data_IF_343435035118
#
_entry.id   IF_343435035118
#
_cell.length_a   1.000
_cell.length_b   1.000
_cell.length_c   1.000
_cell.angle_alpha   90.00
_cell.angle_beta   90.00
_cell.angle_gamma   90.00
#
_symmetry.space_group_name_H-M   'P 1'
#
loop_
_entity.id
_entity.type
_entity.pdbx_description
1 polymer ?
#
# COMPACT_ATOMS: atom_id res chain seq x y z
N UNK A 1 -10.02 -7.12 6.25
CA UNK A 1 -10.13 -6.37 4.90
C UNK A 1 -8.49 -6.94 4.62
N UNK A 2 -8.48 -6.90 3.28
CA UNK A 2 -7.61 -7.06 2.20
C UNK A 2 -6.93 -5.83 1.61
N UNK A 3 -5.73 -5.48 1.75
CA UNK A 3 -4.75 -4.23 1.50
C UNK A 3 -3.85 -4.72 0.51
N UNK A 4 -3.83 -4.27 -0.53
CA UNK A 4 -3.04 -4.69 -1.88
C UNK A 4 -2.07 -2.81 -1.96
N UNK A 5 -0.88 -3.36 -1.92
CA UNK A 5 0.07 -1.93 -1.69
C UNK A 5 0.79 -1.93 -3.27
N UNK A 6 1.09 -1.09 -3.80
CA UNK A 6 1.27 -1.02 -5.11
C UNK A 6 3.11 -0.17 -5.27
N UNK A 7 3.74 -0.63 -5.52
CA UNK A 7 5.70 -0.05 -4.89
C UNK A 7 5.78 -1.01 -3.77
N UNK A 8 7.12 -1.92 -3.56
CA UNK A 8 7.52 -2.13 -2.61
C UNK A 8 9.01 -1.48 -1.89
N UNK A 9 9.42 -0.14 -2.38
CA UNK A 9 10.23 0.62 -1.88
C UNK A 9 9.92 0.93 -0.51
N UNK A 10 10.53 1.84 -0.02
CA UNK A 10 10.74 2.28 1.32
C UNK A 10 9.17 2.51 1.87
N UNK A 11 8.59 3.42 0.87
CA UNK A 11 7.08 4.11 1.60
C UNK A 11 6.32 2.74 1.31
N UNK A 12 6.20 2.17 0.31
CA UNK A 12 5.50 1.21 0.36
C UNK A 12 5.50 -0.22 1.50
N UNK A 13 6.89 -0.72 1.42
CA UNK A 13 7.47 -1.61 2.87
C UNK A 13 7.00 -1.13 4.03
N UNK A 14 7.11 0.31 4.25
CA UNK A 14 6.70 0.78 5.34
C UNK A 14 4.98 0.74 5.71
N UNK A 15 4.36 1.22 4.59
CA UNK A 15 2.51 1.24 4.79
C UNK A 15 2.54 -0.33 4.72
N UNK A 16 3.03 -1.26 4.33
CA UNK A 16 2.70 -2.60 3.84
C UNK A 16 2.72 -2.93 5.12
N UNK A 17 4.00 -2.86 6.39
CA UNK A 17 4.42 -2.92 8.08
C UNK A 17 2.97 -2.80 8.53
N UNK A 18 2.74 -1.06 8.25
CA UNK A 18 1.42 -0.78 9.11
C UNK A 18 0.57 -1.24 9.13
N UNK A 19 -0.13 -1.49 8.24
CA UNK A 19 -1.57 -2.22 7.90
C UNK A 19 -0.96 -3.83 8.27
N UNK A 20 0.27 -4.68 8.49
CA UNK A 20 0.22 -5.67 8.55
C UNK A 20 0.22 -5.63 9.86
N UNK A 21 0.92 -4.77 11.04
CA UNK A 21 0.83 -4.56 12.44
C UNK A 21 -0.45 -4.46 12.78
N UNK A 22 -1.57 -4.24 12.42
CA UNK A 22 -3.22 -3.99 12.23
C UNK A 22 -3.98 -5.24 12.80
N UNK A 23 -4.22 -5.15 13.49
CA UNK A 23 -5.60 -6.50 14.08
C UNK A 23 -6.52 -6.63 12.83
N UNK A 24 -7.08 -7.31 12.26
CA UNK A 24 -8.05 -7.10 10.73
C UNK A 24 -7.34 -7.04 9.48
N UNK A 25 -6.19 -7.33 9.17
CA UNK A 25 -5.96 -6.73 8.12
C UNK A 25 -4.42 -7.86 7.08
N UNK A 26 -4.84 -7.95 5.75
CA UNK A 26 -3.94 -8.68 5.04
C UNK A 26 -3.28 -8.33 3.96
N UNK A 27 -2.27 -8.12 3.83
CA UNK A 27 -1.50 -7.41 3.07
C UNK A 27 -1.02 -8.10 1.85
N UNK A 28 -0.82 -7.49 0.76
CA UNK A 28 -0.47 -8.03 -0.79
C UNK A 28 0.74 -6.63 -1.23
N UNK A 29 1.32 -6.67 -1.02
CA UNK A 29 2.77 -5.97 -0.84
C UNK A 29 3.61 -6.31 -3.05
N UNK A 30 3.06 -5.20 -3.69
CA UNK A 30 3.74 -5.64 -4.66
C UNK A 30 4.61 -4.73 -5.60
N UNK A 31 4.87 -5.41 -6.75
CA UNK A 31 5.76 -4.21 -7.19
C UNK A 31 5.62 -5.03 -8.92
N UNK A 32 6.35 -4.02 -9.87
CA UNK A 32 6.81 -4.52 -11.17
C UNK A 32 7.03 -5.68 -11.57
N UNK A 33 7.78 -6.74 -10.58
CA UNK A 33 8.00 -8.03 -10.60
C UNK A 33 7.96 -8.57 -9.05
N UNK A 34 8.22 -10.01 -8.82
CA UNK A 34 8.55 -10.43 -7.82
C UNK A 34 9.70 -10.55 -6.92
N UNK A 35 10.69 -10.18 -7.50
CA UNK A 35 11.87 -9.85 -7.39
C UNK A 35 11.80 -8.59 -6.08
N UNK A 36 11.22 -7.21 -6.59
CA UNK A 36 11.16 -6.25 -5.98
C UNK A 36 10.36 -6.16 -4.93
N UNK A 37 9.28 -7.13 -5.19
CA UNK A 37 8.09 -7.21 -4.38
C UNK A 37 8.61 -8.04 -3.29
N UNK A 38 9.40 -8.88 -3.26
CA UNK A 38 9.91 -9.71 -2.06
C UNK A 38 11.14 -9.33 -1.32
N UNK A 39 11.90 -8.13 -2.18
CA UNK A 39 13.06 -7.12 -1.80
C UNK A 39 12.72 -6.47 -0.56
N UNK A 40 11.16 -5.91 -0.80
CA UNK A 40 10.58 -5.06 -0.06
C UNK A 40 9.97 -5.77 1.42
N UNK A 41 9.50 -7.22 1.31
CA UNK A 41 8.74 -8.01 2.37
C UNK A 41 10.14 -7.90 3.15
N UNK A 42 11.60 -8.67 2.49
CA UNK A 42 13.10 -8.83 3.39
C UNK A 42 12.92 -7.69 4.02
N UNK A 43 13.04 -6.17 4.00
CA UNK A 43 13.41 -4.97 4.03
C UNK A 43 12.34 -5.01 5.64
N UNK A 44 11.02 -5.22 5.55
CA UNK A 44 10.11 -5.42 6.68
C UNK A 44 11.15 -6.62 7.60
N UNK A 45 11.07 -7.46 7.07
CA UNK A 45 11.80 -8.70 8.17
C UNK A 45 12.67 -8.00 8.86
N UNK A 46 13.54 -7.26 7.50
CA UNK A 46 15.20 -7.02 8.48
C UNK A 46 14.79 -6.28 9.98
N UNK A 47 13.90 -5.32 9.69
CA UNK A 47 13.19 -3.94 10.77
C UNK A 47 12.20 -4.24 11.65
N UNK A 48 11.53 -5.73 11.62
CA UNK A 48 11.34 -6.50 12.55
C UNK A 48 12.32 -7.43 13.61
N UNK A 49 13.02 -7.72 12.77
CA UNK A 49 14.42 -8.54 13.81
C UNK A 49 14.94 -7.41 14.10
N UNK A 50 15.21 -6.95 14.40
CA UNK A 50 16.29 -5.15 14.89
C UNK A 50 14.72 -4.87 16.03
N UNK A 51 14.02 -4.70 15.88
CA UNK A 51 12.49 -4.83 16.91
C UNK A 51 12.35 -6.15 17.86
N UNK A 52 12.68 -7.04 17.75
CA UNK A 52 12.58 -8.83 18.35
C UNK A 52 14.19 -8.24 19.22
N UNK A 53 15.63 -8.07 18.57
CA UNK A 53 16.77 -7.78 19.12
C UNK A 53 16.60 -6.74 20.12
N UNK A 54 16.11 -6.10 19.74
CA UNK A 54 16.37 -4.94 21.44
C UNK A 54 14.75 -5.19 22.18
N UNK A 55 14.25 -6.32 22.30
CA UNK A 55 13.21 -6.50 23.06
C UNK A 55 12.16 -5.94 23.09
N UNK A 56 11.67 -5.61 21.79
CA UNK A 56 10.29 -4.01 21.70
C UNK A 56 8.99 -4.84 21.25
N UNK A 57 9.84 -6.40 20.69
CA UNK A 57 8.78 -7.29 20.02
C UNK A 57 8.89 -8.80 20.35
N UNK A 58 8.22 -9.43 20.25
CA UNK A 58 8.15 -11.03 20.26
C UNK A 58 8.86 -11.54 19.09
N UNK A 59 9.44 -12.46 19.02
CA UNK A 59 9.82 -13.62 17.81
C UNK A 59 7.90 -14.09 17.25
N UNK A 60 7.20 -14.52 17.88
CA UNK A 60 6.06 -14.78 17.70
C UNK A 60 5.23 -13.66 16.77
N UNK A 61 5.37 -12.27 17.50
CA UNK A 61 4.89 -11.50 17.09
C UNK A 61 5.21 -11.07 15.32
N UNK A 62 6.71 -10.85 15.51
CA UNK A 62 7.59 -10.77 13.97
C UNK A 62 6.77 -11.81 12.79
N UNK A 63 6.97 -12.84 13.16
CA UNK A 63 6.85 -13.83 12.66
C UNK A 63 5.23 -14.00 11.94
N UNK A 64 3.87 -13.41 12.76
CA UNK A 64 2.71 -13.07 12.78
C UNK A 64 2.35 -12.36 11.84
N UNK A 65 3.55 -10.95 11.83
CA UNK A 65 3.73 -10.06 10.93
C UNK A 65 3.68 -9.73 9.71
N UNK A 66 4.79 -11.10 9.25
CA UNK A 66 5.27 -11.37 8.36
C UNK A 66 3.97 -12.40 7.08
N UNK A 67 4.04 -13.23 8.46
CA UNK A 67 3.04 -14.20 7.83
C UNK A 67 1.52 -13.82 6.83
N UNK A 68 1.16 -12.51 7.18
CA UNK A 68 -0.08 -11.61 6.63
C UNK A 68 0.48 -10.86 5.30
N UNK A 69 2.18 -11.08 4.73
CA UNK A 69 2.30 -10.09 4.06
C UNK A 69 2.50 -11.20 2.08
N UNK A 70 1.66 -11.40 2.12
CA UNK A 70 2.04 -11.97 0.24
C UNK A 70 2.31 -11.01 -0.77
N UNK A 71 3.55 -11.45 -1.12
CA UNK A 71 4.50 -10.35 -2.42
C UNK A 71 4.05 -11.07 -3.82
N UNK A 72 4.42 -10.25 -4.70
CA UNK A 72 3.68 -10.37 -5.94
C UNK A 72 3.75 -9.19 -7.00
N UNK A 73 2.96 -9.62 -8.22
CA UNK A 73 2.87 -8.46 -9.15
C UNK A 73 1.38 -7.82 -8.65
N UNK A 74 0.89 -6.65 -9.08
CA UNK A 74 -0.29 -6.24 -9.13
C UNK A 74 -1.69 -7.15 -9.71
N UNK A 75 -1.32 -8.38 -10.11
CA UNK A 75 -2.41 -9.30 -10.87
C UNK A 75 -2.86 -10.18 -9.47
N UNK A 76 -2.23 -9.99 -8.23
CA UNK A 76 -2.60 -11.02 -6.92
C UNK A 76 -3.76 -9.64 -6.18
N UNK A 77 -3.75 -8.65 -6.90
CA UNK A 77 -4.99 -7.88 -6.07
C UNK A 77 -6.48 -8.09 -6.23
N UNK A 78 -6.82 -9.33 -6.80
CA UNK A 78 -7.98 -9.90 -7.15
C UNK A 78 -9.29 -9.41 -6.48
N UNK A 79 -9.01 -9.57 -5.35
CA UNK A 79 -9.83 -9.82 -3.59
C UNK A 79 -9.40 -8.66 -2.54
N UNK A 80 -8.58 -7.70 -3.67
CA UNK A 80 -8.10 -6.74 -2.37
C UNK A 80 -9.51 -5.99 -1.97
N UNK A 81 -9.43 -4.76 -0.83
CA UNK A 81 -10.69 -4.00 -0.64
C UNK A 81 -10.13 -2.53 -0.67
N UNK A 82 -8.73 -2.53 -0.49
CA UNK A 82 -8.84 -1.01 -0.67
C UNK A 82 -7.05 -1.40 -0.99
N UNK A 83 -6.85 -0.15 -2.07
CA UNK A 83 -5.61 0.00 -3.10
C UNK A 83 -4.74 0.91 -2.75
N UNK A 84 -3.77 0.89 -2.17
CA UNK A 84 -3.10 2.11 -1.60
C UNK A 84 -1.90 1.84 -2.52
N UNK A 85 -1.69 3.11 -3.50
CA UNK A 85 -0.59 3.17 -4.43
C UNK A 85 0.40 3.83 -3.52
N UNK A 86 2.19 3.42 -3.65
CA UNK A 86 3.05 4.08 -3.48
C UNK A 86 3.92 3.57 -4.30
N UNK A 87 4.31 3.82 -5.79
CA UNK A 87 4.90 3.56 -6.38
C UNK A 87 5.93 4.87 -6.65
N UNK A 88 6.55 5.00 -7.56
CA UNK A 88 7.45 6.09 -8.65
C UNK A 88 6.32 7.35 -8.41
N UNK A 89 6.95 8.61 -8.71
CA UNK A 89 6.33 10.01 -8.07
C UNK A 89 6.25 10.31 -9.33
N UNK A 90 5.58 9.40 -10.47
CA UNK A 90 5.07 10.11 -11.99
C UNK A 90 4.02 10.31 -12.56
N UNK A 91 3.51 10.74 -12.85
CA UNK A 91 2.08 11.02 -13.31
C UNK A 91 1.29 9.66 -14.00
N UNK A 92 2.65 9.50 -14.99
CA UNK A 92 2.07 8.65 -16.40
C UNK A 92 1.75 7.15 -15.56
N UNK A 93 2.66 6.93 -14.58
CA UNK A 93 3.15 5.95 -14.06
C UNK A 93 1.99 5.71 -13.27
N UNK A 94 1.65 6.38 -12.48
CA UNK A 94 0.13 6.43 -11.35
C UNK A 94 -0.79 6.05 -12.43
N UNK A 95 -0.92 6.98 -13.06
CA UNK A 95 -2.58 6.62 -13.61
C UNK A 95 -2.83 5.37 -15.04
N UNK A 96 -1.45 5.30 -15.33
CA UNK A 96 -1.41 3.67 -15.98
C UNK A 96 -2.11 2.57 -15.37
N UNK A 97 -0.72 2.70 -13.99
CA UNK A 97 -1.40 1.86 -12.64
C UNK A 97 -2.86 1.70 -12.43
N UNK A 98 -3.40 2.36 -11.67
CA UNK A 98 -4.88 2.92 -11.63
C UNK A 98 -6.05 2.39 -13.00
N UNK A 99 -5.07 2.63 -14.16
CA UNK A 99 -6.08 1.48 -15.29
C UNK A 99 -5.88 0.08 -15.06
N UNK A 100 -5.06 -0.29 -15.13
CA UNK A 100 -4.50 -1.89 -14.82
C UNK A 100 -5.21 -2.53 -13.44
N UNK A 101 -5.38 -1.98 -12.70
CA UNK A 101 -6.18 -2.08 -11.60
C UNK A 101 -7.46 -2.51 -11.79
N UNK A 102 -8.17 -1.28 -11.93
CA UNK A 102 -9.25 -1.28 -12.37
C UNK A 102 -10.27 -2.34 -13.12
N UNK A 103 -9.31 -3.02 -14.21
CA UNK A 103 -9.20 -4.55 -14.80
C UNK A 103 -9.30 -5.70 -14.10
N UNK A 104 -8.17 -5.49 -12.66
CA UNK A 104 -7.89 -6.71 -11.94
C UNK A 104 -8.65 -6.26 -10.55
N UNK A 105 -9.23 -5.42 -9.95
CA UNK A 105 -9.50 -5.76 -8.67
C UNK A 105 -11.23 -5.74 -9.28
N UNK A 106 -11.90 -5.98 -7.85
CA UNK A 106 -13.14 -6.08 -7.80
C UNK A 106 -14.00 -4.68 -7.95
N UNK A 107 -15.48 -4.82 -7.85
CA UNK A 107 -15.26 -3.51 -7.96
C UNK A 107 -15.94 -2.29 -7.07
N UNK A 108 -15.83 -3.18 -6.04
CA UNK A 108 -16.20 -2.10 -4.90
C UNK A 108 -14.79 -1.59 -4.38
N UNK A 109 -13.49 -2.05 -4.23
CA UNK A 109 -12.32 -1.63 -3.98
C UNK A 109 -12.21 -0.44 -4.11
N UNK A 110 -11.41 -0.18 -2.97
CA UNK A 110 -11.19 1.63 -2.84
C UNK A 110 -9.52 1.82 -3.42
N UNK A 111 -9.47 3.08 -4.09
CA UNK A 111 -8.14 3.32 -4.78
C UNK A 111 -7.43 4.30 -4.05
N UNK A 112 -6.71 3.95 -3.76
CA UNK A 112 -5.94 5.28 -2.88
C UNK A 112 -4.55 5.77 -3.45
N UNK A 113 -3.81 6.93 -3.34
CA UNK A 113 -2.54 6.88 -3.43
C UNK A 113 -1.91 8.08 -2.58
N UNK A 114 -0.72 7.90 -2.16
CA UNK A 114 0.54 8.05 -1.49
C UNK A 114 0.97 9.35 -1.89
N UNK A 115 0.33 9.46 -2.93
CA UNK A 115 1.73 11.09 -3.99
C UNK A 115 1.39 12.15 -2.44
N UNK A 116 2.66 12.99 -2.66
CA UNK A 116 3.00 14.16 -1.71
C UNK A 116 2.70 15.25 -2.85
N UNK A 117 2.57 15.33 -3.99
CA UNK A 117 2.69 16.53 -4.62
C UNK A 117 1.89 16.39 -5.83
N UNK A 118 1.51 14.83 -6.61
CA UNK A 118 0.72 14.90 -7.86
C UNK A 118 -0.25 15.67 -7.30
N UNK A 119 -1.68 16.07 -8.46
CA UNK A 119 -3.41 16.11 -8.57
C UNK A 119 -3.69 14.57 -8.52
N UNK A 120 -4.78 14.85 -7.59
CA UNK A 120 -5.47 13.09 -6.74
C UNK A 120 -6.46 13.51 -8.02
N UNK A 121 -6.83 14.61 -8.54
CA UNK A 121 -8.34 14.43 -9.45
C UNK A 121 -7.76 13.95 -10.95
N UNK A 122 -6.35 14.47 -11.47
CA UNK A 122 -5.81 13.96 -12.38
C UNK A 122 -5.53 12.32 -11.92
N UNK A 123 -4.72 11.92 -11.15
CA UNK A 123 -4.91 10.38 -10.99
C UNK A 123 -5.77 9.99 -11.31
N UNK A 124 -7.10 10.05 -10.81
CA UNK A 124 -8.36 9.12 -10.91
C UNK A 124 -9.21 9.85 -12.16
N UNK A 125 -8.64 10.54 -13.20
CA UNK A 125 -9.13 11.21 -14.35
C UNK A 125 -9.58 9.64 -15.26
N UNK A 126 -10.66 9.74 -16.01
CA UNK A 126 -11.03 8.81 -16.78
C UNK A 126 -11.12 7.31 -16.00
N UNK A 127 -11.34 7.32 -14.69
CA UNK A 127 -11.24 5.80 -13.86
C UNK A 127 -12.59 5.62 -13.81
N UNK A 128 -13.18 4.29 -13.45
CA UNK A 128 -14.16 3.95 -13.54
C UNK A 128 -14.91 3.86 -11.65
N UNK A 129 -13.94 4.51 -11.02
CA UNK A 129 -14.19 5.16 -9.50
C UNK A 129 -13.14 5.83 -8.62
N UNK A 130 -13.55 6.40 -8.09
CA UNK A 130 -12.78 7.71 -7.30
C UNK A 130 -11.45 7.30 -6.78
N UNK A 131 -10.57 8.65 -6.60
CA UNK A 131 -9.11 8.21 -5.82
C UNK A 131 -8.97 9.16 -4.87
N UNK A 132 -8.67 8.29 -3.49
CA UNK A 132 -8.66 9.32 -2.84
C UNK A 132 -6.74 9.79 -2.42
N UNK A 133 -6.59 10.48 -1.69
CA UNK A 133 -5.12 10.96 -1.57
C UNK A 133 -4.87 10.01 0.21
N UNK A 134 -3.95 9.27 0.22
CA UNK A 134 -3.59 8.88 1.72
C UNK A 134 -1.83 8.75 1.73
N UNK A 135 -2.20 10.64 2.47
CA UNK A 135 -0.14 10.63 2.25
C UNK A 135 0.54 10.12 3.83
N UNK A 136 1.18 9.05 3.94
CA UNK A 136 2.06 8.64 4.87
C UNK A 136 3.44 9.31 5.32
N UNK A 137 3.25 9.40 6.63
CA UNK A 137 4.69 9.66 6.88
C UNK A 137 5.69 8.47 7.17
N UNK A 138 7.00 9.20 6.48
CA UNK A 138 8.28 8.31 6.45
C UNK A 138 8.60 8.23 8.43
N UNK A 139 8.86 7.49 8.85
CA UNK A 139 8.25 5.49 8.85
C UNK A 139 6.88 5.26 9.16
N UNK A 140 6.42 4.82 7.84
CA UNK A 140 4.87 4.65 7.63
C UNK A 140 4.69 3.53 9.40
N UNK A 141 5.13 2.71 9.60
CA UNK A 141 5.06 2.10 10.48
C UNK A 141 5.10 2.87 12.05
N UNK A 142 5.82 4.02 11.87
CA UNK A 142 5.90 4.77 13.49
C UNK A 142 5.36 5.86 13.67
N UNK A 143 5.22 6.22 12.47
CA UNK A 143 4.46 8.03 12.10
C UNK A 143 2.44 7.82 12.63
N UNK A 144 2.12 8.21 13.35
CA UNK A 144 0.81 7.77 13.63
C UNK A 144 -0.24 9.06 12.43
N UNK A 145 0.32 10.39 11.69
CA UNK A 145 -0.60 10.89 11.27
C UNK A 145 -0.70 10.32 9.49
N UNK A 146 -1.69 10.31 9.36
CA UNK A 146 -1.67 10.25 7.68
C UNK A 146 -2.78 11.44 7.51
N UNK A 147 -2.31 11.81 6.11
CA UNK A 147 -3.36 13.09 5.51
C UNK A 147 -4.50 12.66 4.53
N UNK A 148 -5.19 12.43 4.76
CA UNK A 148 -6.00 11.75 3.89
C UNK A 148 -6.95 13.19 2.93
N UNK A 149 -6.53 13.17 1.23
CA UNK A 149 -6.53 13.92 0.47
C UNK A 149 -7.77 13.78 -0.44
N UNK A 150 -8.76 14.53 -0.27
CA UNK A 150 -10.01 14.60 -1.71
C UNK A 150 -9.40 14.98 -2.84
N UNK A 151 -10.03 14.39 -3.95
CA UNK A 151 -10.10 15.12 -5.48
C UNK A 151 -11.30 15.38 -5.50
N UNK A 152 -11.49 16.43 -6.37
CA UNK A 152 -12.50 16.46 -7.15
C UNK A 152 -13.95 15.57 -7.01
N UNK A 153 -13.73 14.65 -7.47
CA UNK A 153 -14.47 13.45 -7.92
C UNK A 153 -14.63 12.37 -6.54
N UNK A 154 -13.70 12.71 -5.72
CA UNK A 154 -13.77 11.82 -4.28
C UNK A 154 -14.80 11.92 -3.44
N UNK A 155 -16.15 11.34 -3.31
CA UNK A 155 -17.49 11.16 -2.52
C UNK A 155 -16.84 11.53 -0.81
N UNK A 156 -17.56 12.01 -0.15
CA UNK A 156 -17.81 12.70 1.33
C UNK A 156 -17.73 11.00 2.24
N UNK A 157 -18.40 10.35 1.97
CA UNK A 157 -18.19 9.01 2.22
C UNK A 157 -17.38 8.14 2.14
N UNK A 158 -16.33 8.13 1.29
CA UNK A 158 -15.12 7.35 1.22
C UNK A 158 -13.92 7.77 2.11
#
# INVERSE_FOLDING_TARGET
MKVGIIGAGTMGSGIAQAFAQTEGYEVCLCDINNEFATNGKNKIAKGLDRLVAKEKMTKETADAILAKITTGTKDICTDCDLIVEAALENMEVKKQTFKELQEICKKDAMFATNTSSLSITEIGAGLDRPVIGMHFFNPAPVMKLVEVIKGENTPDEM
#
